data_IF_063628708033
#
_entry.id   IF_063628708033
#
_cell.length_a   1.000
_cell.length_b   1.000
_cell.length_c   1.000
_cell.angle_alpha   90.00
_cell.angle_beta   90.00
_cell.angle_gamma   90.00
#
_symmetry.space_group_name_H-M   'P 1'
#
loop_
_entity.id
_entity.type
_entity.pdbx_description
1 polymer ?
#
# COMPACT_ATOMS: atom_id res chain seq x y z
N UNK A 1 23.46 3.01 27.15
CA UNK A 1 23.38 3.55 26.27
C UNK A 1 23.64 5.40 25.83
N UNK A 2 24.37 5.46 25.00
CA UNK A 2 24.21 7.12 25.01
C UNK A 2 23.03 7.79 24.62
N UNK A 3 23.03 9.15 25.35
CA UNK A 3 22.09 10.45 24.41
C UNK A 3 21.89 10.02 23.14
N UNK A 4 20.95 10.65 22.43
CA UNK A 4 20.91 10.99 21.01
C UNK A 4 20.06 10.37 19.87
N UNK A 5 19.38 11.43 18.54
CA UNK A 5 18.65 10.38 17.81
C UNK A 5 19.02 8.47 17.50
N UNK A 6 17.99 7.64 17.45
CA UNK A 6 18.09 6.41 16.79
C UNK A 6 16.85 5.99 16.25
N UNK A 7 17.49 5.07 15.28
CA UNK A 7 16.12 4.41 14.75
C UNK A 7 16.61 2.73 14.75
N UNK A 8 15.26 2.32 14.23
CA UNK A 8 15.42 0.44 14.02
C UNK A 8 14.93 0.40 13.04
N UNK A 9 15.14 -0.28 12.01
CA UNK A 9 14.45 -1.26 11.19
C UNK A 9 14.63 -2.92 11.54
N UNK A 10 13.85 -3.42 12.01
CA UNK A 10 14.01 -4.62 11.65
C UNK A 10 12.54 -5.62 11.05
N UNK A 11 13.08 -7.31 11.02
CA UNK A 11 11.67 -8.29 10.52
C UNK A 11 11.52 -8.70 11.76
N UNK A 12 10.31 -9.36 11.11
CA UNK A 12 9.51 -10.32 12.09
C UNK A 12 9.79 -11.95 11.60
N UNK A 13 9.22 -12.82 11.83
CA UNK A 13 9.19 -14.33 11.67
C UNK A 13 9.37 -14.84 10.09
N UNK A 14 8.04 -13.97 9.59
CA UNK A 14 8.13 -13.72 8.20
C UNK A 14 9.14 -13.78 7.11
N UNK A 15 10.02 -12.60 8.04
CA UNK A 15 11.81 -12.62 6.98
C UNK A 15 12.23 -13.66 6.98
N UNK A 16 12.38 -13.78 8.28
CA UNK A 16 13.09 -15.50 8.62
C UNK A 16 12.95 -16.32 7.87
N UNK A 17 11.54 -16.34 7.75
CA UNK A 17 10.99 -17.42 6.77
C UNK A 17 10.82 -17.42 5.76
N UNK A 18 11.45 -16.40 4.76
CA UNK A 18 11.26 -15.93 3.46
C UNK A 18 10.53 -16.01 2.73
N UNK A 19 8.89 -15.69 3.78
CA UNK A 19 7.88 -15.06 2.94
C UNK A 19 7.44 -14.41 1.78
N UNK A 20 7.76 -14.17 0.68
CA UNK A 20 7.88 -13.04 -0.73
C UNK A 20 7.46 -11.78 -0.13
N UNK A 21 6.31 -11.83 0.14
CA UNK A 21 5.57 -10.50 0.94
C UNK A 21 6.19 -9.62 2.47
N UNK A 22 6.94 -10.81 3.00
CA UNK A 22 7.31 -10.07 3.96
C UNK A 22 7.94 -8.44 4.41
N UNK A 23 7.95 -7.62 5.19
CA UNK A 23 8.02 -6.11 5.43
C UNK A 23 9.52 -6.36 6.73
N UNK A 24 9.69 -4.83 6.19
CA UNK A 24 10.68 -4.35 7.04
C UNK A 24 10.05 -2.99 8.14
N UNK A 25 9.93 -3.81 9.50
CA UNK A 25 9.07 -2.65 9.89
C UNK A 25 10.06 -1.56 10.85
N UNK A 26 10.26 0.21 10.80
CA UNK A 26 11.24 1.02 11.31
C UNK A 26 10.49 1.64 12.84
N UNK A 27 11.07 1.41 13.36
CA UNK A 27 10.39 2.18 15.08
C UNK A 27 9.44 1.11 15.27
N UNK A 28 7.94 0.96 15.45
CA UNK A 28 7.17 0.35 15.80
C UNK A 28 6.03 0.19 14.63
N UNK A 29 5.84 1.09 14.27
CA UNK A 29 4.40 1.42 13.21
C UNK A 29 4.73 2.51 11.57
N UNK A 30 5.81 1.94 11.17
CA UNK A 30 6.46 2.04 9.96
C UNK A 30 6.62 0.94 9.55
N UNK A 31 6.39 1.15 8.06
CA UNK A 31 6.34 -0.30 7.24
C UNK A 31 7.29 -0.37 5.77
N UNK A 32 8.20 -0.78 5.44
CA UNK A 32 8.21 -1.02 4.49
C UNK A 32 7.59 -2.06 3.90
N UNK A 33 6.56 -2.44 3.65
CA UNK A 33 5.69 -3.19 3.69
C UNK A 33 5.46 -4.25 2.48
N UNK A 34 5.31 -3.46 1.41
CA UNK A 34 5.97 -4.31 0.05
C UNK A 34 7.22 -4.97 -0.68
N UNK A 35 6.57 -5.89 -2.03
CA UNK A 35 8.05 -5.93 -2.26
C UNK A 35 8.76 -6.61 -1.42
N UNK A 36 8.75 -7.45 -0.50
CA UNK A 36 9.64 -8.27 0.31
C UNK A 36 10.80 -8.21 0.99
N UNK A 37 11.35 -6.91 1.17
CA UNK A 37 12.54 -6.05 1.79
C UNK A 37 12.63 -7.19 2.60
N UNK A 38 11.36 -7.42 3.66
CA UNK A 38 12.23 -8.52 4.72
C UNK A 38 12.52 -10.04 4.67
N UNK A 39 11.95 -10.37 2.86
CA UNK A 39 12.36 -11.70 2.91
C UNK A 39 14.53 -11.20 2.82
N UNK A 40 14.53 -10.09 2.12
CA UNK A 40 15.56 -10.41 1.03
C UNK A 40 16.72 -10.09 2.56
N UNK A 41 16.22 -9.04 3.60
CA UNK A 41 16.79 -9.44 5.28
C UNK A 41 16.87 -10.56 5.73
N UNK A 42 16.09 -11.54 5.77
CA UNK A 42 16.22 -12.93 6.03
C UNK A 42 16.99 -13.32 5.41
N UNK A 43 17.14 -13.31 4.13
CA UNK A 43 18.03 -14.53 2.92
C UNK A 43 19.87 -13.88 3.11
N UNK A 44 19.49 -12.82 3.79
CA UNK A 44 21.00 -11.96 4.29
C UNK A 44 21.64 -12.36 5.72
N UNK A 45 20.60 -13.46 6.56
CA UNK A 45 20.53 -13.27 7.84
C UNK A 45 20.65 -11.77 8.69
N UNK A 46 20.04 -11.48 8.10
CA UNK A 46 19.99 -9.98 8.71
C UNK A 46 18.87 -9.25 9.75
N UNK A 47 18.72 -9.89 11.13
CA UNK A 47 17.88 -9.21 11.74
C UNK A 47 17.06 -7.76 11.84
N UNK A 48 18.02 -7.14 12.25
CA UNK A 48 17.52 -5.74 12.36
C UNK A 48 18.99 -4.61 11.83
N UNK A 49 19.06 -3.44 11.63
CA UNK A 49 19.89 -2.35 11.63
C UNK A 49 19.27 -1.15 12.52
N UNK A 50 20.44 -0.85 13.48
CA UNK A 50 20.15 0.22 14.34
C UNK A 50 21.65 1.61 13.98
N UNK A 51 20.41 2.52 13.57
CA UNK A 51 20.88 3.84 12.76
C UNK A 51 21.11 4.86 14.22
N UNK A 52 22.15 5.18 14.77
CA UNK A 52 21.81 6.75 15.49
C UNK A 52 23.31 7.40 15.25
N UNK A 53 22.73 8.95 15.41
CA UNK A 53 23.49 10.18 15.29
C UNK A 53 23.06 11.46 16.01
N UNK A 54 24.11 12.05 16.08
CA UNK A 54 23.96 13.20 16.96
C UNK A 54 24.69 14.46 15.60
N UNK A 55 25.06 14.26 14.47
CA UNK A 55 25.33 15.12 13.74
C UNK A 55 24.08 16.29 13.26
N UNK A 56 24.58 17.88 13.23
CA UNK A 56 23.63 18.60 12.35
C UNK A 56 24.40 18.49 11.11
N UNK A 57 23.52 19.12 10.22
CA UNK A 57 23.77 19.74 9.04
C UNK A 57 23.93 20.98 8.40
N UNK A 58 24.57 21.48 7.68
CA UNK A 58 24.64 23.16 7.90
C UNK A 58 23.93 23.59 7.19
N UNK A 59 22.96 24.48 7.24
CA UNK A 59 22.17 25.22 5.92
C UNK A 59 22.38 26.62 5.67
N UNK A 60 22.85 26.59 4.05
CA UNK A 60 24.04 27.66 3.89
C UNK A 60 22.89 29.02 4.33
N UNK A 61 21.65 29.08 3.74
CA UNK A 61 20.99 30.53 3.85
C UNK A 61 19.97 29.93 4.55
N UNK A 62 20.28 30.37 6.09
CA UNK A 62 19.30 29.88 7.40
C UNK A 62 18.45 30.78 7.36
N UNK A 63 18.02 32.52 6.38
CA UNK A 63 16.91 33.32 6.61
C UNK A 63 15.74 32.62 5.63
N UNK A 64 16.29 32.65 4.30
CA UNK A 64 15.96 31.73 3.37
C UNK A 64 14.98 30.20 3.84
N UNK A 65 15.80 29.56 4.48
CA UNK A 65 15.24 28.14 4.92
C UNK A 65 13.95 28.38 5.52
N UNK A 66 14.53 29.31 6.39
CA UNK A 66 13.29 29.55 7.93
C UNK A 66 12.03 29.92 7.23
N UNK A 67 11.97 31.41 6.03
CA UNK A 67 10.87 31.55 5.86
C UNK A 67 10.28 30.58 4.63
N UNK A 68 10.41 29.80 3.79
CA UNK A 68 10.19 27.95 3.03
C UNK A 68 9.64 27.62 4.15
N UNK A 69 10.61 27.13 5.15
CA UNK A 69 9.85 26.45 6.37
C UNK A 69 8.71 26.99 7.31
N UNK A 70 7.77 27.81 7.23
CA UNK A 70 7.13 28.57 7.91
C UNK A 70 6.04 28.30 7.02
N UNK A 71 6.24 28.71 6.09
CA UNK A 71 5.30 28.66 4.39
C UNK A 71 4.53 26.91 4.35
N UNK A 72 5.33 26.35 4.20
CA UNK A 72 5.67 24.99 4.10
C UNK A 72 4.25 24.54 5.36
N UNK A 73 5.04 24.77 6.99
CA UNK A 73 4.28 24.63 8.14
C UNK A 73 2.75 24.90 8.16
N UNK A 74 2.29 26.28 8.00
CA UNK A 74 1.37 26.87 7.97
C UNK A 74 0.53 26.37 6.49
N UNK A 75 0.75 26.04 5.87
CA UNK A 75 0.44 24.71 4.43
C UNK A 75 -0.39 23.90 5.00
N UNK A 76 1.02 22.96 5.50
CA UNK A 76 0.10 21.69 6.52
C UNK A 76 -0.68 22.04 7.79
N UNK A 77 -0.42 22.91 8.13
CA UNK A 77 -1.29 22.80 9.89
C UNK A 77 -2.61 23.46 9.32
N UNK A 78 -2.60 24.70 8.65
CA UNK A 78 -4.00 25.62 8.31
C UNK A 78 -4.45 25.54 7.69
N UNK A 79 -4.35 24.99 6.18
CA UNK A 79 -5.05 23.88 5.24
C UNK A 79 -5.91 23.22 5.41
N UNK A 80 -6.91 22.69 4.90
CA UNK A 80 -7.26 21.31 4.81
C UNK A 80 -6.56 20.44 4.30
N UNK A 81 -5.42 20.40 3.61
CA UNK A 81 -4.66 19.60 2.57
C UNK A 81 -4.57 18.65 3.34
N UNK A 82 -4.04 18.63 4.53
CA UNK A 82 -3.79 17.19 5.77
C UNK A 82 -4.71 16.87 6.76
N UNK A 83 -5.91 17.72 6.81
CA UNK A 83 -6.81 17.64 8.06
C UNK A 83 -7.39 16.40 7.96
N UNK A 84 -8.13 15.79 6.89
CA UNK A 84 -8.36 14.43 6.40
C UNK A 84 -7.35 13.57 7.49
N UNK A 85 -5.71 13.50 6.82
CA UNK A 85 -5.14 12.52 7.85
C UNK A 85 -5.18 12.52 9.01
N UNK A 86 -4.77 13.58 9.49
CA UNK A 86 -5.26 14.25 10.91
C UNK A 86 -5.91 13.66 11.66
N UNK A 87 -7.34 13.89 11.49
CA UNK A 87 -8.83 13.85 12.06
C UNK A 87 -8.69 12.06 12.47
N UNK A 88 -9.14 11.44 10.93
CA UNK A 88 -9.59 10.26 11.21
C UNK A 88 -8.52 9.26 10.32
N UNK A 89 -7.34 9.67 9.70
CA UNK A 89 -6.05 9.00 9.38
C UNK A 89 -6.72 8.58 8.10
N UNK A 90 -5.82 7.65 7.17
CA UNK A 90 -6.36 7.07 5.98
C UNK A 90 -7.47 6.05 5.60
N UNK A 91 -8.26 5.68 7.13
CA UNK A 91 -9.29 4.91 6.90
C UNK A 91 -10.59 5.83 6.92
N UNK A 92 -10.47 7.28 6.46
CA UNK A 92 -11.78 8.44 6.51
C UNK A 92 -11.96 7.78 4.42
N UNK A 93 -10.96 6.95 3.98
CA UNK A 93 -11.37 6.36 2.69
C UNK A 93 -12.60 5.54 2.31
N UNK A 94 -12.68 4.40 3.65
CA UNK A 94 -13.47 3.04 3.62
C UNK A 94 -14.74 3.43 3.36
N UNK A 95 -15.48 4.82 3.82
CA UNK A 95 -17.37 5.10 3.58
C UNK A 95 -17.13 5.35 2.34
N UNK A 96 -16.39 6.54 1.63
CA UNK A 96 -16.76 7.16 0.43
C UNK A 96 -16.23 6.16 -0.51
N UNK A 97 -15.15 5.20 -0.71
CA UNK A 97 -15.24 4.41 -1.46
C UNK A 97 -16.47 3.39 -1.51
N UNK A 98 -17.01 3.04 -0.20
CA UNK A 98 -18.06 1.67 -0.50
C UNK A 98 -19.08 2.40 -0.95
N UNK A 99 -19.39 4.19 -0.24
CA UNK A 99 -20.43 4.84 -1.00
C UNK A 99 -20.41 5.25 -2.72
N UNK A 100 -19.36 4.97 -3.16
CA UNK A 100 -19.28 4.94 -5.01
C UNK A 100 -19.04 3.68 -5.46
N UNK A 101 -18.97 2.61 -4.70
CA UNK A 101 -18.75 1.45 -5.07
C UNK A 101 -17.78 0.95 -5.66
N UNK A 102 -16.48 1.14 -4.91
CA UNK A 102 -15.53 1.06 -5.44
C UNK A 102 -14.40 0.73 -3.99
N UNK A 103 -15.17 0.27 -3.13
CA UNK A 103 -14.26 -0.69 -2.02
C UNK A 103 -14.30 -2.02 -2.58
N UNK A 104 -13.36 -3.00 -2.44
CA UNK A 104 -13.24 -4.44 -2.83
C UNK A 104 -13.72 -5.03 -1.90
N UNK A 105 -14.76 -5.74 -1.97
CA UNK A 105 -14.97 -6.38 -1.34
C UNK A 105 -15.24 -8.35 -1.81
N UNK A 106 -14.61 -9.30 -0.80
CA UNK A 106 -14.89 -10.60 -1.23
C UNK A 106 -13.60 -11.07 -2.05
N UNK A 107 -12.66 -10.98 -2.30
CA UNK A 107 -12.10 -10.55 -3.39
C UNK A 107 -11.97 -10.23 -4.81
N UNK A 108 -13.15 -8.76 -4.94
CA UNK A 108 -13.16 -8.08 -5.14
C UNK A 108 -14.60 -8.79 -6.36
N UNK A 109 -15.45 -9.48 -5.84
CA UNK A 109 -16.92 -9.73 -6.10
C UNK A 109 -17.53 -8.73 -5.91
N UNK A 110 -17.79 -7.99 -5.01
CA UNK A 110 -18.01 -6.47 -4.91
C UNK A 110 -17.19 -5.03 -4.67
N UNK A 111 -17.61 -4.18 -5.04
CA UNK A 111 -17.41 -2.93 -5.32
C UNK A 111 -17.88 -2.47 -3.59
N UNK A 112 -18.44 -3.10 -3.12
CA UNK A 112 -19.56 -2.81 -1.95
C UNK A 112 -19.55 -3.56 -0.70
N UNK A 113 -19.35 -3.09 0.57
CA UNK A 113 -19.08 -3.80 1.73
C UNK A 113 -20.43 -3.40 2.40
N UNK A 114 -21.44 -4.27 3.25
CA UNK A 114 -22.37 -4.15 4.27
C UNK A 114 -22.07 -3.71 5.42
N UNK A 115 -21.00 -4.16 5.90
CA UNK A 115 -20.27 -3.78 7.50
C UNK A 115 -19.02 -2.23 7.14
N UNK A 116 -19.08 -1.83 6.00
CA UNK A 116 -18.29 -1.06 5.53
C UNK A 116 -18.42 0.20 7.06
N UNK A 117 -19.53 0.54 7.63
CA UNK A 117 -19.13 1.32 8.86
C UNK A 117 -18.75 0.76 10.27
N UNK A 118 -18.66 -0.38 10.64
CA UNK A 118 -18.27 -1.51 11.42
C UNK A 118 -16.78 -1.24 11.35
N UNK A 119 -15.77 -1.05 9.80
CA UNK A 119 -14.46 -0.60 10.16
C UNK A 119 -14.13 0.59 9.42
N UNK A 120 -14.65 1.89 9.84
CA UNK A 120 -14.74 2.93 9.01
C UNK A 120 -13.56 3.47 9.64
N UNK A 121 -13.09 4.72 9.65
CA UNK A 121 -12.43 5.57 10.55
C UNK A 121 -13.05 6.38 11.47
N UNK A 122 -14.08 6.52 10.97
CA UNK A 122 -15.05 7.06 12.28
C UNK A 122 -15.13 5.83 13.41
N UNK A 123 -15.62 5.34 13.12
CA UNK A 123 -16.19 3.92 14.08
C UNK A 123 -14.60 3.64 14.82
N UNK A 124 -13.54 3.35 14.15
CA UNK A 124 -12.22 3.42 14.70
C UNK A 124 -11.59 4.36 15.85
N UNK A 125 -12.07 5.59 15.02
CA UNK A 125 -11.42 6.68 15.90
C UNK A 125 -12.12 7.04 17.10
N UNK A 126 -13.76 6.73 17.32
CA UNK A 126 -14.89 7.03 18.10
C UNK A 126 -14.70 5.49 19.27
N UNK A 127 -14.05 4.86 19.09
CA UNK A 127 -14.06 3.73 19.71
C UNK A 127 -12.90 3.04 20.45
N UNK A 128 -12.11 3.14 19.36
CA UNK A 128 -10.66 1.79 19.90
C UNK A 128 -9.03 2.92 19.52
N UNK A 129 -9.41 4.52 19.39
CA UNK A 129 -7.92 5.20 18.91
C UNK A 129 -7.74 5.95 20.49
N UNK A 130 -6.70 5.30 20.52
CA UNK A 130 -6.20 6.00 22.11
C UNK A 130 -5.00 7.13 22.09
N UNK A 131 -4.29 7.32 20.82
CA UNK A 131 -3.38 8.26 20.59
C UNK A 131 -2.95 8.48 19.11
N UNK A 132 -2.12 9.43 18.83
CA UNK A 132 -2.01 10.25 17.41
C UNK A 132 -0.40 9.81 17.09
N UNK A 133 0.34 9.07 16.80
CA UNK A 133 1.63 9.31 16.67
C UNK A 133 2.24 9.97 15.12
N UNK A 134 3.38 10.96 15.03
CA UNK A 134 3.81 11.49 13.86
C UNK A 134 5.35 10.99 13.32
N UNK A 135 5.56 11.04 12.16
CA UNK A 135 6.82 11.09 11.46
C UNK A 135 7.46 11.97 12.15
N UNK A 136 9.13 12.04 11.76
CA UNK A 136 9.61 12.96 12.39
C UNK A 136 9.60 14.07 11.75
N UNK A 137 9.48 15.30 12.10
CA UNK A 137 9.41 16.86 11.63
C UNK A 137 8.11 16.68 11.52
N UNK A 138 7.07 15.86 11.26
CA UNK A 138 5.90 16.05 10.27
C UNK A 138 5.11 16.51 11.93
N UNK A 139 3.98 17.74 11.76
CA UNK A 139 3.31 18.20 12.23
C UNK A 139 1.55 17.60 11.94
N UNK A 140 1.78 17.03 11.14
CA UNK A 140 -0.01 16.25 11.03
C UNK A 140 0.04 14.98 11.79
N UNK A 141 0.81 13.78 12.72
CA UNK A 141 0.51 12.89 13.11
C UNK A 141 -0.61 12.11 12.42
N UNK A 142 -0.62 11.41 11.57
CA UNK A 142 -1.24 11.03 10.40
C UNK A 142 -0.87 9.47 11.11
N UNK A 143 -0.40 8.89 12.20
CA UNK A 143 -0.61 7.48 12.78
C UNK A 143 -1.44 7.36 13.86
N UNK A 144 -2.33 6.37 13.16
CA UNK A 144 -3.24 6.55 14.44
C UNK A 144 -3.56 4.70 15.18
N UNK A 145 -3.22 4.82 16.42
CA UNK A 145 -3.09 3.52 17.31
C UNK A 145 -4.60 3.49 18.35
N UNK A 146 -4.67 2.46 17.71
CA UNK A 146 -5.84 1.60 18.33
C UNK A 146 -5.24 1.01 19.44
N UNK A 147 -6.18 1.12 20.84
CA UNK A 147 -6.38 0.00 21.95
C UNK A 147 -7.18 -0.69 22.06
N UNK A 148 -6.40 -2.09 22.31
CA UNK A 148 -7.38 -3.06 22.57
C UNK A 148 -6.81 -3.70 23.83
N UNK A 149 -8.21 -3.60 25.01
CA UNK A 149 -8.15 -4.16 25.62
C UNK A 149 -8.62 -5.08 25.82
N UNK A 150 -8.57 -6.71 26.41
CA UNK A 150 -8.52 -7.62 26.35
C UNK A 150 -8.42 -8.50 28.03
N UNK A 151 -9.34 -9.34 28.31
CA UNK A 151 -9.22 -9.57 29.68
C UNK A 151 -8.34 -10.88 29.60
N UNK A 152 -7.16 -10.82 30.58
CA UNK A 152 -6.03 -11.77 30.84
C UNK A 152 -7.13 -13.20 31.56
N UNK A 153 -6.64 -14.32 31.15
CA UNK A 153 -7.04 -15.54 31.62
C UNK A 153 -7.23 -15.98 32.50
N UNK A 154 -8.66 -16.26 33.36
CA UNK A 154 -8.47 -16.69 34.72
C UNK A 154 -8.40 -15.44 35.76
N UNK A 155 -8.17 -14.46 35.44
CA UNK A 155 -8.23 -12.96 36.32
C UNK A 155 -9.05 -11.48 35.42
N UNK A 156 -9.99 -11.53 36.87
CA UNK A 156 -11.56 -10.90 36.58
C UNK A 156 -11.04 -9.51 36.10
N UNK A 157 -9.77 -8.90 36.97
CA UNK A 157 -9.42 -7.51 37.12
C UNK A 157 -8.12 -7.17 35.98
N UNK A 158 -8.12 -8.33 35.81
CA UNK A 158 -6.36 -8.12 34.93
C UNK A 158 -6.38 -8.02 33.38
N UNK A 159 -6.43 -6.79 32.60
CA UNK A 159 -6.66 -6.63 31.09
C UNK A 159 -4.81 -6.56 30.73
N UNK A 160 -5.17 -7.16 29.22
CA UNK A 160 -3.81 -6.89 28.38
C UNK A 160 -4.12 -5.69 27.50
N UNK A 161 -3.65 -4.50 27.46
CA UNK A 161 -3.67 -3.23 26.54
C UNK A 161 -2.57 -3.94 25.38
N UNK A 162 -3.55 -4.07 24.22
CA UNK A 162 -2.44 -4.12 22.59
C UNK A 162 -2.36 -2.79 22.11
N UNK A 163 -2.01 -2.60 21.85
CA UNK A 163 -1.39 -0.89 20.55
C UNK A 163 -1.38 -1.42 19.59
N UNK A 164 -2.34 -1.22 18.11
CA UNK A 164 -2.53 -1.61 17.07
C UNK A 164 -2.32 -0.52 15.74
N UNK A 165 -1.25 -0.26 15.26
CA UNK A 165 -1.41 1.02 13.71
C UNK A 165 -2.39 0.56 12.97
N UNK A 166 -3.58 1.01 12.54
CA UNK A 166 -4.19 1.06 11.58
C UNK A 166 -4.51 1.93 10.57
N UNK A 167 -4.67 1.72 9.29
CA UNK A 167 -4.66 2.27 7.81
C UNK A 167 -5.60 1.93 7.38
N UNK A 168 -5.88 2.46 6.46
CA UNK A 168 -6.70 1.88 4.92
C UNK A 168 -6.42 0.68 4.21
N UNK A 169 -5.32 0.71 4.05
CA UNK A 169 -4.73 -0.51 3.35
C UNK A 169 -4.94 -1.71 4.16
N UNK A 170 -4.67 -2.15 4.92
CA UNK A 170 -4.55 -2.71 6.34
C UNK A 170 -6.11 -3.10 6.26
N UNK A 171 -7.05 -2.21 6.73
CA UNK A 171 -8.25 -2.34 6.89
C UNK A 171 -9.03 -2.26 6.15
N UNK A 172 -8.80 -2.38 4.70
CA UNK A 172 -9.84 -2.99 3.59
C UNK A 172 -9.01 -4.39 3.01
N UNK A 173 -7.88 -4.22 2.77
CA UNK A 173 -7.23 -5.91 2.47
C UNK A 173 -7.88 -7.32 3.99
N UNK A 174 -7.53 -6.52 5.19
CA UNK A 174 -7.98 -7.57 6.54
C UNK A 174 -9.78 -7.67 6.61
N UNK A 175 -9.91 -6.79 6.27
CA UNK A 175 -11.36 -5.69 6.57
C UNK A 175 -12.39 -6.97 5.37
N UNK A 176 -12.73 -5.46 4.85
CA UNK A 176 -13.68 -5.96 3.38
C UNK A 176 -13.10 -6.76 2.47
N UNK A 177 -12.01 -6.95 2.15
CA UNK A 177 -11.48 -7.54 0.93
C UNK A 177 -11.57 -9.31 1.69
N UNK A 178 -12.00 -9.53 3.00
CA UNK A 178 -12.10 -11.20 3.78
C UNK A 178 -13.43 -10.58 3.93
N UNK A 179 -14.42 -9.74 4.15
CA UNK A 179 -15.29 -10.00 4.69
C UNK A 179 -15.45 -9.67 6.22
N UNK A 180 -14.16 -8.90 6.87
CA UNK A 180 -14.68 -9.06 8.21
C UNK A 180 -14.90 -7.42 8.54
N UNK A 181 -16.17 -7.64 9.13
CA UNK A 181 -16.59 -6.57 9.43
C UNK A 181 -16.40 -5.53 10.71
N UNK A 182 -16.34 -6.41 11.69
CA UNK A 182 -15.94 -6.14 13.44
C UNK A 182 -14.96 -5.29 13.71
N UNK A 183 -14.63 -4.13 13.72
CA UNK A 183 -13.43 -2.96 14.33
C UNK A 183 -12.33 -3.97 15.34
N UNK A 184 -13.10 -5.02 15.83
CA UNK A 184 -12.31 -5.42 17.06
C UNK A 184 -11.75 -6.29 16.33
N UNK A 185 -12.33 -7.31 15.36
CA UNK A 185 -12.04 -8.39 14.73
C UNK A 185 -10.30 -8.16 13.82
N UNK A 186 -11.18 -7.07 12.95
CA UNK A 186 -10.09 -6.48 12.24
C UNK A 186 -8.41 -6.64 12.96
N UNK A 187 -8.83 -5.41 14.02
CA UNK A 187 -7.74 -5.06 14.52
C UNK A 187 -6.89 -5.60 15.10
N UNK A 188 -7.46 -7.33 15.50
CA UNK A 188 -6.39 -8.24 16.03
C UNK A 188 -5.94 -8.86 14.86
N UNK A 189 -6.55 -8.98 14.10
CA UNK A 189 -6.20 -9.81 12.45
C UNK A 189 -4.74 -8.84 12.10
N UNK A 190 -4.96 -7.14 12.34
CA UNK A 190 -3.88 -6.57 11.78
C UNK A 190 -2.43 -6.70 12.64
N UNK A 191 -2.95 -6.78 14.19
CA UNK A 191 -2.01 -7.02 15.01
C UNK A 191 -1.29 -8.23 14.70
N UNK A 192 -1.89 -9.50 14.38
CA UNK A 192 -1.16 -10.78 14.19
C UNK A 192 -0.52 -10.11 13.31
N UNK A 193 -1.14 -10.03 11.56
CA UNK A 193 0.22 -9.64 10.50
C UNK A 193 1.42 -8.91 10.75
N UNK A 194 1.11 -8.14 11.54
CA UNK A 194 2.03 -6.76 12.18
C UNK A 194 3.48 -7.49 12.87
N UNK A 195 2.76 -8.76 13.93
CA UNK A 195 3.66 -8.87 14.64
C UNK A 195 4.29 -9.95 14.23
N UNK A 196 3.93 -10.67 12.78
CA UNK A 196 4.83 -11.94 12.23
C UNK A 196 5.88 -10.51 11.15
N UNK A 197 5.22 -9.59 10.88
CA UNK A 197 5.75 -9.05 9.88
C UNK A 197 5.86 -9.33 8.49
N UNK A 198 4.43 -9.48 8.04
CA UNK A 198 3.82 -9.58 6.39
C UNK A 198 3.50 -8.21 5.76
N UNK A 199 2.99 -7.85 4.62
CA UNK A 199 2.73 -7.08 3.86
C UNK A 199 1.12 -7.06 4.33
N UNK A 200 0.48 -6.37 5.07
CA UNK A 200 -1.13 -6.41 5.57
C UNK A 200 -2.08 -6.67 4.12
N UNK A 201 -1.38 -5.77 3.02
CA UNK A 201 -2.25 -6.36 1.60
C UNK A 201 -2.19 -7.57 1.19
N UNK A 202 -1.10 -7.85 1.14
CA UNK A 202 -0.71 -9.23 0.04
C UNK A 202 -0.91 -10.56 0.78
N UNK A 203 -1.14 -10.33 2.46
CA UNK A 203 -1.76 -11.10 3.41
C UNK A 203 -3.46 -11.34 2.61
N UNK A 204 -4.20 -10.20 2.98
CA UNK A 204 -5.32 -10.20 3.45
C UNK A 204 -5.93 -10.25 1.38
N UNK A 205 -5.02 -10.24 0.36
CA UNK A 205 -5.62 -10.58 -1.09
C UNK A 205 -5.39 -12.21 -1.21
N UNK A 206 -4.17 -12.63 -0.76
CA UNK A 206 -3.41 -14.02 -0.92
C UNK A 206 -4.97 -15.09 0.27
N UNK A 207 -4.93 -14.40 1.30
CA UNK A 207 -6.34 -15.03 1.92
C UNK A 207 -7.48 -15.03 1.78
N UNK A 208 -7.73 -14.19 0.56
CA UNK A 208 -9.30 -13.68 -0.01
C UNK A 208 -8.99 -14.97 -1.37
N UNK A 209 -8.55 -14.67 -2.12
CA UNK A 209 -8.32 -15.87 -3.22
C UNK A 209 -8.11 -17.14 -2.87
N UNK A 210 -7.80 -17.47 -1.65
CA UNK A 210 -7.40 -19.02 -0.56
C UNK A 210 -8.98 -19.20 -0.84
N UNK A 211 -9.58 -18.25 0.01
CA UNK A 211 -11.07 -18.50 0.46
C UNK A 211 -12.27 -18.76 -1.04
N UNK A 212 -11.66 -18.23 -2.08
CA UNK A 212 -12.81 -18.08 -2.84
C UNK A 212 -12.43 -19.61 -3.82
N UNK A 213 -11.24 -19.85 -3.73
CA UNK A 213 -10.57 -21.19 -4.27
C UNK A 213 -11.26 -22.60 -3.67
N UNK A 214 -10.97 -22.11 -2.02
CA UNK A 214 -12.18 -23.50 -1.45
C UNK A 214 -13.20 -22.95 -1.76
N UNK A 215 -14.25 -21.99 -2.14
CA UNK A 215 -15.46 -22.22 -1.90
C UNK A 215 -15.47 -22.43 -3.69
N UNK A 216 -14.84 -22.84 -4.62
CA UNK A 216 -14.82 -23.29 -6.06
C UNK A 216 -13.98 -24.49 -6.31
N UNK A 217 -14.28 -25.36 -4.73
CA UNK A 217 -13.38 -27.01 -5.00
C UNK A 217 -11.89 -26.78 -5.90
N UNK A 218 -11.20 -25.95 -5.98
CA UNK A 218 -9.79 -25.74 -6.44
C UNK A 218 -8.39 -26.22 -5.70
N UNK A 219 -9.22 -25.66 -4.41
CA UNK A 219 -8.06 -26.18 -3.62
C UNK A 219 -9.16 -27.16 -1.84
N UNK A 220 -8.72 -27.70 -1.24
CA UNK A 220 -9.30 -28.64 -0.09
C UNK A 220 -9.06 -27.74 1.50
N UNK A 221 -9.85 -28.28 2.48
CA UNK A 221 -9.37 -28.14 3.50
C UNK A 221 -8.16 -28.53 4.05
N UNK A 222 -7.93 -29.68 3.69
CA UNK A 222 -6.58 -30.21 3.92
C UNK A 222 -5.56 -29.70 3.10
N UNK A 223 -5.56 -28.83 1.96
CA UNK A 223 -4.72 -27.88 1.75
C UNK A 223 -4.44 -26.82 2.31
N UNK A 224 -5.81 -26.30 3.17
CA UNK A 224 -5.90 -24.67 3.84
C UNK A 224 -5.62 -25.29 5.41
N UNK A 225 -5.74 -26.87 6.01
CA UNK A 225 -5.78 -26.90 7.35
C UNK A 225 -6.73 -26.47 8.63
N UNK A 226 -7.05 -24.80 7.86
CA UNK A 226 -8.17 -24.67 8.45
C UNK A 226 -9.01 -23.89 7.55
N UNK A 227 -10.70 -24.08 8.11
CA UNK A 227 -11.86 -23.94 7.60
C UNK A 227 -11.83 -22.24 7.02
N UNK A 228 -11.08 -21.75 5.58
CA UNK A 228 -11.80 -20.61 5.24
C UNK A 228 -12.89 -19.93 5.24
N UNK A 229 -13.41 -18.83 5.65
CA UNK A 229 -14.76 -18.82 4.92
C UNK A 229 -14.90 -17.02 5.37
N UNK A 230 -15.57 -16.39 4.77
CA UNK A 230 -15.40 -14.34 4.55
C UNK A 230 -15.95 -14.38 5.75
N UNK A 231 -15.73 -13.33 6.53
CA UNK A 231 -15.98 -12.93 7.84
C UNK A 231 -15.05 -13.26 8.87
N UNK A 232 -14.86 -14.67 8.47
CA UNK A 232 -14.19 -15.98 9.40
C UNK A 232 -12.80 -15.24 10.41
N UNK A 233 -12.86 -13.91 10.98
CA UNK A 233 -11.22 -13.45 11.23
C UNK A 233 -10.71 -14.99 11.83
N UNK A 234 -10.96 -15.16 12.91
CA UNK A 234 -10.06 -16.30 14.02
C UNK A 234 -9.54 -17.12 12.64
N UNK A 235 -10.28 -17.52 11.73
CA UNK A 235 -9.62 -18.70 10.62
C UNK A 235 -8.66 -17.81 10.27
N UNK A 236 -8.64 -17.09 9.53
CA UNK A 236 -7.71 -15.49 9.07
C UNK A 236 -6.78 -15.75 10.04
N UNK A 237 -6.62 -15.69 11.10
CA UNK A 237 -5.79 -15.56 12.06
C UNK A 237 -4.71 -16.54 12.21
N UNK A 238 -5.58 -17.93 12.19
CA UNK A 238 -4.60 -18.98 12.20
C UNK A 238 -3.99 -19.32 10.55
N UNK A 239 -4.59 -18.87 9.58
CA UNK A 239 -3.92 -18.93 8.15
C UNK A 239 -3.00 -18.29 8.49
N UNK A 240 -2.61 -16.78 8.55
CA UNK A 240 -1.37 -15.92 9.04
C UNK A 240 -0.36 -16.98 9.67
N UNK A 241 -0.77 -17.50 10.64
CA UNK A 241 -0.05 -18.30 11.34
C UNK A 241 0.89 -19.56 10.15
N UNK A 242 -0.17 -19.92 9.78
CA UNK A 242 0.20 -21.34 8.52
C UNK A 242 1.47 -20.62 7.27
N UNK A 243 0.76 -19.53 7.33
CA UNK A 243 1.69 -18.53 6.14
C UNK A 243 2.95 -18.86 6.58
N UNK A 244 3.44 -18.84 7.87
CA UNK A 244 5.04 -18.49 8.43
C UNK A 244 5.40 -19.84 8.63
N UNK A 245 4.65 -20.84 8.82
CA UNK A 245 5.10 -22.28 9.27
C UNK A 245 5.28 -23.20 7.90
N UNK A 246 4.30 -22.97 7.04
CA UNK A 246 4.59 -23.44 5.73
C UNK A 246 4.82 -24.83 5.59
N UNK A 247 3.48 -25.37 6.76
CA UNK A 247 3.20 -26.83 6.66
C UNK A 247 3.19 -28.18 5.79
N UNK A 248 2.64 -27.63 4.79
CA UNK A 248 2.67 -28.44 3.34
C UNK A 248 3.04 -27.16 1.81
N UNK A 249 2.84 -27.64 0.88
CA UNK A 249 2.92 -27.36 -0.82
C UNK A 249 2.10 -26.49 -1.19
N UNK A 250 0.91 -26.01 -0.26
CA UNK A 250 -0.26 -24.78 -0.41
C UNK A 250 0.31 -23.63 0.23
N UNK A 251 0.46 -23.81 1.39
CA UNK A 251 0.92 -22.44 2.47
C UNK A 251 2.74 -22.52 1.97
N UNK A 252 3.22 -22.76 1.50
CA UNK A 252 4.77 -22.44 0.48
C UNK A 252 4.20 -21.92 -0.62
N UNK A 253 3.89 -22.59 -1.56
CA UNK A 253 3.05 -21.54 -2.96
C UNK A 253 2.20 -20.44 -2.04
N UNK A 254 1.38 -20.25 -1.27
CA UNK A 254 0.96 -19.19 -0.69
C UNK A 254 2.00 -17.83 -0.49
N UNK A 255 2.36 -18.59 0.55
CA UNK A 255 4.08 -17.41 0.92
C UNK A 255 4.91 -16.76 -0.08
N UNK A 256 4.52 -17.66 -1.34
CA UNK A 256 5.23 -16.38 -2.58
C UNK A 256 4.23 -15.93 -3.07
N UNK A 257 3.44 -15.27 -2.52
CA UNK A 257 2.25 -14.31 -3.45
C UNK A 257 0.85 -15.23 -4.28
N UNK A 258 -0.02 -14.38 -4.47
CA UNK A 258 -1.57 -14.59 -4.98
C UNK A 258 -0.94 -15.48 -6.39
N UNK A 259 0.30 -14.40 -7.14
CA UNK A 259 0.59 -14.14 -8.33
C UNK A 259 0.94 -16.22 -8.33
N UNK A 260 1.48 -16.90 -7.78
CA UNK A 260 2.54 -17.65 -7.35
C UNK A 260 1.57 -19.12 -7.23
N UNK A 261 0.66 -18.60 -5.94
CA UNK A 261 -0.05 -20.13 -5.98
C UNK A 261 -1.26 -20.10 -6.89
N UNK A 262 -1.56 -18.88 -7.60
CA UNK A 262 -2.80 -19.13 -8.51
C UNK A 262 -2.46 -20.00 -9.88
N UNK A 263 -1.13 -19.86 -10.05
CA UNK A 263 -0.50 -20.85 -11.23
C UNK A 263 -0.44 -22.09 -10.66
N UNK A 264 -0.09 -22.56 -9.54
CA UNK A 264 0.06 -24.23 -9.19
C UNK A 264 -1.39 -24.45 -9.42
N UNK A 265 -2.19 -23.98 -8.20
CA UNK A 265 -3.77 -24.59 -7.90
C UNK A 265 -4.74 -23.70 -9.03
N UNK A 266 -4.61 -23.01 -9.87
CA UNK A 266 -5.40 -22.38 -11.08
C UNK A 266 -6.38 -21.41 -10.38
N UNK A 267 -7.04 -20.90 -11.10
CA UNK A 267 -7.92 -19.75 -10.71
C UNK A 267 -7.07 -18.17 -10.70
N UNK A 268 -6.25 -17.90 -11.42
CA UNK A 268 -5.56 -16.99 -11.49
C UNK A 268 -6.54 -15.93 -12.46
N UNK A 269 -7.41 -15.95 -12.58
CA UNK A 269 -8.44 -15.10 -13.74
C UNK A 269 -9.15 -14.35 -12.27
N UNK A 270 -9.26 -14.56 -11.19
CA UNK A 270 -9.24 -14.06 -10.06
C UNK A 270 -8.58 -13.69 -9.04
N UNK A 271 -7.16 -14.41 -9.32
CA UNK A 271 -5.84 -13.60 -8.33
C UNK A 271 -5.56 -12.30 -8.78
N UNK A 272 -6.47 -11.59 -7.77
CA UNK A 272 -6.07 -9.98 -7.50
C UNK A 272 -4.41 -9.63 -7.23
N UNK A 273 -3.89 -9.84 -8.20
CA UNK A 273 -2.26 -9.25 -8.42
C UNK A 273 -1.82 -8.42 -9.55
N UNK A 274 -1.15 -7.58 -9.81
CA UNK A 274 -0.85 -6.84 -10.95
C UNK A 274 0.68 -6.56 -10.68
N UNK A 275 1.44 -6.83 -12.25
CA UNK A 275 3.18 -7.41 -12.13
C UNK A 275 3.29 -8.34 -10.69
N UNK A 276 2.45 -8.90 -10.46
CA UNK A 276 2.69 -10.06 -9.54
C UNK A 276 2.63 -9.40 -7.83
N UNK A 277 2.33 -8.25 -7.57
CA UNK A 277 2.36 -7.10 -6.75
C UNK A 277 0.44 -8.01 -6.29
N UNK A 278 -0.11 -7.75 -5.37
CA UNK A 278 -1.70 -7.87 -4.33
C UNK A 278 -2.39 -6.57 -4.84
N UNK A 279 -3.20 -6.78 -4.91
CA UNK A 279 -4.26 -5.38 -5.55
C UNK A 279 -4.46 -4.61 -3.97
N UNK A 280 -4.11 -3.40 -4.98
CA UNK A 280 -4.67 -1.97 -3.35
C UNK A 280 -6.24 -2.03 -3.40
N UNK A 281 -6.44 -0.82 -2.49
CA UNK A 281 -7.99 -1.00 -1.78
C UNK A 281 -9.13 0.15 -2.89
N UNK A 282 -8.71 0.52 -4.10
CA UNK A 282 -9.37 0.71 -4.95
C UNK A 282 -9.64 -0.11 -6.45
N UNK A 283 -10.79 -0.08 -6.56
CA UNK A 283 -11.81 -0.52 -7.64
C UNK A 283 -12.61 0.82 -8.33
N UNK A 284 -12.14 1.76 -8.07
CA UNK A 284 -12.16 3.12 -8.76
C UNK A 284 -12.78 3.35 -10.40
N UNK A 285 -11.84 2.55 -11.09
CA UNK A 285 -11.99 2.63 -12.70
C UNK A 285 -11.17 2.03 -13.17
N UNK A 286 -11.11 2.29 -14.58
CA UNK A 286 -10.12 1.69 -15.46
C UNK A 286 -8.48 2.69 -14.87
N UNK A 287 -8.38 3.43 -15.10
CA UNK A 287 -7.12 4.08 -14.41
C UNK A 287 -6.45 3.77 -13.59
N UNK A 288 -7.45 3.49 -12.24
CA UNK A 288 -7.10 2.87 -11.68
C UNK A 288 -6.10 1.47 -11.63
N UNK A 289 -6.99 0.41 -12.01
CA UNK A 289 -6.29 -0.81 -12.35
C UNK A 289 -5.29 -0.43 -13.65
N UNK A 290 -5.07 0.12 -14.51
CA UNK A 290 -4.03 0.65 -15.13
C UNK A 290 -2.83 0.85 -14.51
N UNK A 291 -3.09 1.97 -13.99
CA UNK A 291 -2.14 2.80 -12.75
C UNK A 291 -1.32 1.80 -11.86
N UNK A 292 -2.38 0.32 -11.66
CA UNK A 292 -1.62 -1.04 -10.74
C UNK A 292 -0.46 -1.58 -11.86
N UNK A 293 -0.59 -1.96 -12.77
CA UNK A 293 -0.41 -2.39 -14.31
C UNK A 293 0.99 -1.66 -14.38
N UNK A 294 0.99 -0.65 -14.56
CA UNK A 294 2.21 0.16 -15.36
C UNK A 294 2.88 1.20 -14.36
N UNK A 295 2.44 1.14 -12.93
CA UNK A 295 3.39 1.59 -12.33
C UNK A 295 4.92 0.43 -11.94
N UNK A 296 5.77 1.54 -11.39
CA UNK A 296 7.16 1.06 -11.09
C UNK A 296 7.36 -0.38 -10.44
N UNK A 297 6.09 0.15 -8.96
CA UNK A 297 6.06 -0.79 -8.01
C UNK A 297 5.17 -1.91 -8.33
N UNK A 298 3.82 -1.81 -9.00
CA UNK A 298 2.97 -1.69 -9.39
C UNK A 298 1.70 -1.88 -8.16
N UNK A 299 1.81 -0.59 -7.96
CA UNK A 299 1.39 0.09 -6.74
C UNK A 299 0.34 1.50 -6.63
N UNK A 300 -0.31 1.27 -5.85
CA UNK A 300 -1.20 2.89 -6.36
C UNK A 300 -0.62 3.91 -5.54
N UNK A 301 0.63 3.94 -5.17
CA UNK A 301 1.56 4.84 -4.62
C UNK A 301 2.88 4.91 -6.02
N UNK A 302 2.66 4.45 -7.03
CA UNK A 302 3.22 5.18 -8.08
C UNK A 302 2.99 5.96 -9.14
N UNK A 303 1.51 6.03 -9.04
CA UNK A 303 0.60 6.78 -9.92
C UNK A 303 -1.15 7.17 -8.76
N UNK A 304 -1.30 7.84 -9.36
CA UNK A 304 -3.01 8.08 -8.65
C UNK A 304 -4.15 7.78 -9.44
N UNK A 305 -4.01 6.65 -10.30
CA UNK A 305 -4.98 6.60 -11.43
C UNK A 305 -5.90 5.84 -10.97
N UNK A 306 -6.46 5.84 -9.32
CA UNK A 306 -7.51 5.54 -8.45
C UNK A 306 -8.38 7.57 -8.36
N UNK A 307 -7.34 8.51 -7.98
CA UNK A 307 -7.85 9.88 -7.79
C UNK A 307 -7.76 10.15 -9.50
N UNK A 308 -7.32 9.37 -10.38
CA UNK A 308 -7.80 9.86 -11.99
C UNK A 308 -9.43 9.68 -11.61
N UNK A 309 -9.44 8.94 -11.82
CA UNK A 309 -11.14 7.74 -11.74
C UNK A 309 -12.00 8.68 -10.84
N UNK A 310 -12.10 8.90 -9.85
CA UNK A 310 -12.80 9.74 -8.70
C UNK A 310 -12.81 10.96 -9.26
N UNK A 311 -12.09 11.84 -10.05
CA UNK A 311 -11.94 13.44 -10.19
C UNK A 311 -12.90 13.58 -11.47
N UNK A 312 -13.45 12.68 -11.79
CA UNK A 312 -13.91 12.25 -13.72
C UNK A 312 -15.22 11.82 -13.47
N UNK A 313 -15.98 12.23 -14.12
CA UNK A 313 -17.52 11.00 -14.52
C UNK A 313 -16.89 10.70 -15.98
N UNK A 314 -16.74 11.12 -17.03
CA UNK A 314 -16.57 10.73 -18.37
C UNK A 314 -14.56 10.54 -18.21
N UNK A 315 -14.00 9.24 -18.73
CA UNK A 315 -12.43 9.05 -18.75
C UNK A 315 -11.69 9.62 -20.25
N UNK A 316 -10.93 10.08 -20.34
CA UNK A 316 -10.52 9.87 -21.83
C UNK A 316 -10.24 8.72 -22.11
N UNK A 317 -9.31 8.98 -23.53
CA UNK A 317 -8.96 7.85 -24.35
C UNK A 317 -8.00 6.88 -23.50
N UNK A 318 -7.80 5.48 -23.45
CA UNK A 318 -7.01 5.09 -22.82
C UNK A 318 -5.52 5.10 -22.96
N UNK A 319 -4.99 5.72 -24.22
CA UNK A 319 -3.59 5.98 -24.42
C UNK A 319 -3.38 7.43 -23.65
N UNK A 320 -4.13 8.83 -23.28
CA UNK A 320 -4.19 9.73 -22.79
C UNK A 320 -4.15 9.90 -21.45
N UNK A 321 -5.01 8.48 -20.94
CA UNK A 321 -4.65 7.84 -19.49
C UNK A 321 -3.07 7.44 -19.37
N UNK A 322 -2.86 6.64 -19.85
CA UNK A 322 -1.52 6.28 -20.02
C UNK A 322 -0.62 6.90 -19.91
N UNK A 323 -0.32 8.05 -20.41
CA UNK A 323 0.43 9.11 -20.80
C UNK A 323 0.21 10.45 -19.62
N UNK A 324 -0.96 10.44 -19.16
CA UNK A 324 -0.87 11.74 -17.72
C UNK A 324 -0.46 10.33 -16.43
N UNK A 325 -0.87 8.98 -16.09
CA UNK A 325 -0.02 8.86 -15.12
C UNK A 325 1.83 8.08 -15.41
N UNK A 326 2.01 8.25 -16.78
CA UNK A 326 3.36 8.33 -16.42
C UNK A 326 3.69 9.42 -15.96
N UNK A 327 3.64 11.00 -16.75
CA UNK A 327 3.84 11.98 -16.59
C UNK A 327 3.58 11.93 -14.95
N UNK A 328 2.58 11.70 -14.09
CA UNK A 328 2.20 11.81 -12.55
C UNK A 328 3.83 10.80 -11.82
N UNK A 329 3.98 9.82 -12.49
CA UNK A 329 4.95 8.71 -12.02
C UNK A 329 6.25 9.62 -12.38
N UNK A 330 6.73 10.03 -13.34
CA UNK A 330 7.46 10.88 -12.98
C UNK A 330 8.11 11.96 -12.59
N UNK A 331 7.00 12.79 -12.05
CA UNK A 331 7.04 14.00 -10.94
C UNK A 331 7.29 12.97 -9.71
N UNK A 332 6.96 12.09 -9.31
CA UNK A 332 6.82 11.30 -7.78
C UNK A 332 7.84 11.10 -7.89
N UNK A 333 9.23 10.66 -9.08
CA UNK A 333 10.37 10.18 -8.80
C UNK A 333 10.95 11.56 -8.48
N UNK A 334 10.85 12.68 -8.69
CA UNK A 334 11.42 13.60 -7.80
C UNK A 334 10.92 13.82 -6.01
N UNK A 335 9.77 13.60 -5.61
CA UNK A 335 9.24 13.49 -4.87
C UNK A 335 9.77 12.52 -3.77
N UNK A 336 10.05 11.23 -4.27
CA UNK A 336 10.52 10.29 -3.64
C UNK A 336 12.04 10.20 -3.65
N UNK A 337 12.77 10.98 -4.76
CA UNK A 337 14.36 11.48 -4.82
C UNK A 337 14.53 12.08 -3.26
N UNK A 338 13.78 13.08 -2.63
CA UNK A 338 13.75 13.77 -1.63
C UNK A 338 12.53 13.95 -0.49
N UNK A 339 12.37 12.22 -0.55
CA UNK A 339 11.81 11.29 0.57
C UNK A 339 10.64 11.86 1.04
N UNK A 340 9.66 13.07 0.66
CA UNK A 340 8.93 13.33 1.09
C UNK A 340 7.29 12.74 1.19
N UNK A 341 6.91 12.53 1.98
CA UNK A 341 5.98 11.98 2.41
C UNK A 341 4.83 12.37 1.15
N UNK A 342 3.95 11.04 0.30
CA UNK A 342 3.10 11.29 -0.94
C UNK A 342 2.10 11.91 -0.38
N UNK A 343 1.33 11.94 0.91
CA UNK A 343 0.31 12.41 1.74
C UNK A 343 0.30 14.12 1.10
N UNK A 344 1.28 14.90 1.39
CA UNK A 344 2.30 16.09 1.13
C UNK A 344 2.04 16.94 -0.15
N UNK A 345 1.85 15.43 -1.18
CA UNK A 345 2.21 15.77 -2.61
C UNK A 345 1.49 17.03 -2.89
N UNK A 346 0.34 17.49 -2.56
CA UNK A 346 -0.13 18.47 -3.16
C UNK A 346 0.47 19.74 -2.58
N UNK A 347 0.88 19.66 -1.64
CA UNK A 347 1.67 20.83 -0.57
C UNK A 347 3.51 21.36 -1.58
N UNK A 348 4.24 20.08 -1.98
CA UNK A 348 4.87 20.35 -2.32
C UNK A 348 5.13 19.84 -4.70
N UNK A 349 4.46 20.90 -4.64
CA UNK A 349 4.49 21.37 -6.07
C UNK A 349 5.71 21.62 -6.80
N UNK A 350 6.41 21.14 -8.12
CA UNK A 350 7.78 21.59 -8.88
C UNK A 350 8.20 23.25 -8.71
N UNK A 351 7.29 24.08 -8.28
CA UNK A 351 7.64 25.49 -8.10
C UNK A 351 8.13 25.38 -6.09
N UNK A 352 7.37 25.04 -5.39
CA UNK A 352 7.38 25.03 -3.91
C UNK A 352 8.77 24.27 -3.67
N UNK A 353 9.09 23.12 -4.60
CA UNK A 353 10.07 22.35 -4.16
C UNK A 353 11.65 23.35 -5.21
N UNK A 354 11.58 23.31 -5.61
CA UNK A 354 12.57 24.55 -6.74
C UNK A 354 13.07 25.48 -5.21
N UNK A 355 11.93 26.50 -5.10
CA UNK A 355 11.69 27.34 -3.48
C UNK A 355 12.59 26.73 -2.92
N UNK A 356 12.51 25.54 -2.24
CA UNK A 356 12.73 24.46 -1.25
C UNK A 356 14.20 24.20 -1.00
N UNK A 357 14.82 23.76 -2.13
CA UNK A 357 15.64 23.76 -2.46
C UNK A 357 16.97 24.66 -2.44
N UNK A 358 16.40 25.68 -2.70
CA UNK A 358 17.51 26.83 -3.05
C UNK A 358 18.22 27.42 -1.78
N UNK A 359 18.11 27.57 -0.81
CA UNK A 359 18.49 27.87 0.67
C UNK A 359 19.85 27.13 1.15
N UNK A 360 19.48 25.76 0.43
CA UNK A 360 20.31 24.24 0.52
C UNK A 360 21.46 24.91 -0.72
N UNK A 361 21.52 25.51 -1.29
CA UNK A 361 22.38 25.90 -2.34
C UNK A 361 22.26 24.91 -3.50
N UNK A 362 21.07 24.14 -3.66
CA UNK A 362 20.53 23.60 -5.07
C UNK A 362 19.58 24.07 -5.52
N UNK A 363 19.82 25.10 -7.14
CA UNK A 363 19.16 25.80 -7.97
C UNK A 363 18.92 24.79 -8.65
N UNK A 364 17.57 24.23 -8.82
CA UNK A 364 16.96 23.77 -9.84
C UNK A 364 15.67 24.32 -10.43
N UNK A 365 15.48 24.68 -11.35
CA UNK A 365 14.06 25.92 -12.16
C UNK A 365 13.07 24.23 -11.96
N UNK A 366 11.89 24.75 -12.65
CA UNK A 366 10.48 23.97 -12.71
C UNK A 366 11.02 22.43 -13.59
N UNK A 367 11.27 23.19 -14.91
CA UNK A 367 12.04 22.47 -16.12
C UNK A 367 12.90 21.61 -15.49
N UNK A 368 14.01 22.03 -15.15
CA UNK A 368 14.98 21.10 -14.48
C UNK A 368 14.83 20.01 -13.89
N UNK A 369 13.57 20.49 -13.25
CA UNK A 369 12.99 19.20 -11.86
C UNK A 369 12.33 18.51 -12.68
N UNK A 370 11.24 18.69 -13.80
CA UNK A 370 10.30 17.95 -14.52
C UNK A 370 11.52 17.00 -15.50
N UNK A 371 11.99 17.63 -16.05
CA UNK A 371 13.20 17.05 -16.46
C UNK A 371 14.16 15.36 -15.65
N UNK A 372 14.10 16.01 -14.53
CA UNK A 372 14.97 15.23 -13.94
C UNK A 372 13.85 13.96 -13.30
N UNK A 373 12.83 14.42 -13.12
CA UNK A 373 11.86 13.62 -12.95
C UNK A 373 11.55 12.36 -14.21
N UNK A 374 11.39 12.85 -15.06
CA UNK A 374 11.42 11.63 -16.50
C UNK A 374 12.61 10.99 -16.75
N UNK A 375 13.99 11.51 -16.19
CA UNK A 375 15.29 11.01 -16.27
C UNK A 375 15.19 9.97 -15.12
N UNK A 376 15.14 10.31 -13.51
CA UNK A 376 14.82 8.95 -12.97
C UNK A 376 14.13 7.91 -13.62
N UNK A 377 12.71 8.64 -14.14
CA UNK A 377 12.02 7.18 -14.59
C UNK A 377 12.09 6.75 -15.63
N UNK A 378 12.63 7.24 -16.86
CA UNK A 378 13.52 6.22 -17.73
C UNK A 378 14.55 5.51 -16.79
N UNK A 379 15.54 5.49 -15.80
CA UNK A 379 16.87 5.11 -16.13
C UNK A 379 15.87 3.81 -14.78
N UNK A 380 15.03 4.42 -14.24
CA UNK A 380 14.27 3.13 -13.05
C UNK A 380 13.56 1.99 -14.21
N UNK A 381 13.25 2.70 -15.46
CA UNK A 381 12.78 1.95 -16.12
C UNK A 381 13.72 0.98 -17.25
N UNK A 382 14.57 1.02 -17.33
CA UNK A 382 15.55 0.29 -17.89
C UNK A 382 16.25 -0.56 -17.26
N UNK A 383 16.46 0.36 -15.51
CA UNK A 383 17.13 -1.08 -14.85
C UNK A 383 15.59 -2.11 -14.63
N UNK A 384 14.67 -2.07 -14.63
CA UNK A 384 13.51 -3.28 -14.33
C UNK A 384 13.61 -4.09 -15.68
N UNK A 385 13.97 -3.57 -16.70
CA UNK A 385 13.88 -4.46 -17.86
C UNK A 385 15.09 -4.89 -17.99
N UNK A 386 15.93 -4.14 -17.96
CA UNK A 386 17.21 -5.07 -17.39
C UNK A 386 17.64 -6.19 -16.46
N UNK A 387 16.67 -6.56 -15.68
CA UNK A 387 16.17 -7.05 -14.51
C UNK A 387 14.94 -8.45 -15.07
N UNK A 388 14.74 -8.24 -16.11
CA UNK A 388 13.59 -9.34 -16.63
C UNK A 388 12.48 -8.69 -16.52
N UNK A 389 12.28 -7.57 -16.68
CA UNK A 389 10.87 -7.35 -16.74
C UNK A 389 10.43 -7.24 -17.95
N UNK A 390 9.06 -7.48 -18.53
CA UNK A 390 8.78 -7.30 -19.81
C UNK A 390 7.01 -6.91 -19.81
N UNK A 391 7.14 -5.55 -20.07
CA UNK A 391 5.93 -5.11 -20.47
C UNK A 391 5.09 -5.02 -21.19
N UNK A 392 4.87 -5.88 -22.37
CA UNK A 392 4.13 -6.98 -22.77
C UNK A 392 3.37 -8.31 -22.34
N UNK A 393 4.50 -8.51 -20.90
CA UNK A 393 3.88 -10.04 -20.32
C UNK A 393 3.04 -9.17 -19.40
N UNK A 394 2.28 -8.61 -19.33
CA UNK A 394 1.67 -8.36 -18.27
C UNK A 394 0.19 -9.01 -18.05
N UNK A 395 0.13 -9.89 -16.93
CA UNK A 395 -1.00 -10.24 -16.72
C UNK A 395 -2.46 -8.88 -16.47
N UNK A 396 -3.11 -8.93 -16.61
CA UNK A 396 -4.91 -8.58 -16.12
C UNK A 396 -5.46 -9.51 -15.42
N UNK A 397 -6.25 -9.42 -14.37
CA UNK A 397 -6.98 -10.18 -13.35
C UNK A 397 -8.44 -9.81 -14.37
N UNK A 398 -8.81 -11.28 -14.52
CA UNK A 398 -9.79 -11.10 -15.34
C UNK A 398 -11.44 -10.54 -14.48
N UNK A 399 -11.46 -11.08 -13.20
CA UNK A 399 -12.27 -10.66 -11.68
C UNK A 399 -12.71 -8.33 -12.14
N UNK A 400 -11.63 -8.04 -12.73
CA UNK A 400 -11.87 -6.52 -12.95
C UNK A 400 -13.15 -6.16 -14.07
N UNK A 401 -13.08 -7.01 -14.96
CA UNK A 401 -14.11 -6.85 -16.20
C UNK A 401 -15.51 -7.47 -15.69
N UNK A 402 -15.10 -8.11 -14.39
CA UNK A 402 -17.05 -8.66 -14.12
C UNK A 402 -17.56 -8.25 -13.16
N UNK A 403 -16.23 -7.02 -12.11
CA UNK A 403 -17.70 -6.31 -11.27
C UNK A 403 -17.13 -4.71 -11.33
N UNK A 404 -18.63 -4.30 -11.43
CA UNK A 404 -19.44 -2.86 -12.17
C UNK A 404 -18.05 -1.70 -10.96
N UNK A 405 -17.57 -0.82 -11.60
CA UNK A 405 -17.11 0.37 -10.82
C UNK A 405 -18.17 1.24 -11.13
N UNK A 406 -17.83 2.71 -10.42
CA UNK A 406 -18.31 3.84 -10.37
C UNK A 406 -18.04 4.45 -11.76
N UNK A 407 -17.39 3.57 -12.71
CA UNK A 407 -17.60 3.98 -14.26
C UNK A 407 -17.97 3.04 -14.94
N UNK A 408 -19.22 2.11 -14.47
CA UNK A 408 -19.74 0.90 -14.86
C UNK A 408 -18.64 -0.46 -15.04
N UNK A 409 -18.92 -1.53 -16.23
CA UNK A 409 -18.06 -2.69 -16.49
C UNK A 409 -17.11 -2.08 -16.66
N UNK A 410 -15.70 -2.54 -17.06
CA UNK A 410 -14.32 -1.47 -17.34
C UNK A 410 -14.37 -2.81 -18.45
N UNK A 411 -14.10 -2.11 -19.90
CA UNK A 411 -13.68 -2.73 -21.19
C UNK A 411 -12.60 -3.04 -21.09
N UNK A 412 -12.31 -5.02 -21.43
CA UNK A 412 -11.14 -5.40 -21.95
C UNK A 412 -10.52 -4.59 -22.67
N UNK A 413 -10.93 -4.16 -23.75
CA UNK A 413 -10.57 -3.70 -25.19
C UNK A 413 -10.23 -2.11 -24.67
N UNK A 414 -10.43 -1.44 -23.75
CA UNK A 414 -9.67 -0.39 -23.40
C UNK A 414 -8.41 -0.43 -23.09
N UNK A 415 -9.16 -1.54 -21.78
CA UNK A 415 -7.09 -1.78 -20.93
C UNK A 415 -6.17 -2.53 -21.88
N UNK A 416 -6.80 -3.07 -22.79
CA UNK A 416 -5.70 -3.61 -23.87
C UNK A 416 -5.13 -2.87 -24.63
N UNK A 417 -5.87 -1.82 -25.25
CA UNK A 417 -5.55 -0.24 -25.90
C UNK A 417 -4.42 0.45 -25.05
N UNK A 418 -4.34 0.59 -23.58
CA UNK A 418 -3.38 1.18 -22.84
C UNK A 418 -2.38 0.44 -22.63
N UNK A 419 -2.46 -0.71 -22.07
CA UNK A 419 -1.14 -1.89 -22.58
C UNK A 419 -0.20 -1.37 -23.84
N UNK A 420 -1.18 -1.74 -24.41
CA UNK A 420 -0.11 -1.58 -26.07
C UNK A 420 0.62 -0.03 -26.24
N UNK A 421 0.04 0.78 -26.22
CA UNK A 421 0.13 2.34 -25.76
C UNK A 421 1.57 2.15 -25.14
N UNK A 422 1.46 2.01 -23.73
CA UNK A 422 2.30 2.03 -22.77
C UNK A 422 3.64 1.21 -22.94
N UNK A 423 3.53 -0.05 -23.94
CA UNK A 423 4.12 -0.86 -24.58
C UNK A 423 5.43 -0.25 -25.06
N UNK A 424 4.52 0.68 -25.99
CA UNK A 424 5.33 1.45 -27.15
C UNK A 424 5.87 2.59 -26.95
N UNK A 425 5.23 3.18 -25.61
CA UNK A 425 6.03 4.35 -24.60
C UNK A 425 7.42 4.51 -24.57
N UNK A 426 7.26 2.54 -23.21
CA UNK A 426 8.12 2.19 -22.47
C UNK A 426 9.58 1.82 -23.34
N UNK A 427 9.10 1.27 -25.14
CA UNK A 427 10.01 1.17 -26.38
C UNK A 427 10.50 2.56 -26.54
N UNK A 428 9.87 3.45 -26.86
CA UNK A 428 10.62 4.80 -27.57
C UNK A 428 11.22 5.09 -25.83
N UNK A 429 10.61 4.94 -25.18
CA UNK A 429 11.98 5.96 -23.79
C UNK A 429 13.00 4.97 -23.18
N UNK A 430 12.91 4.07 -23.27
CA UNK A 430 14.18 3.40 -22.75
C UNK A 430 14.65 2.81 -23.97
N UNK A 431 14.54 3.30 -25.11
CA UNK A 431 15.37 3.16 -26.54
C UNK A 431 16.84 3.75 -26.54
N UNK A 432 17.87 2.93 -26.55
CA UNK A 432 19.27 3.07 -26.73
C UNK A 432 19.77 4.78 -26.24
#
# INVERSE_FOLDING_TARGET
PNPGFRTIMRIGLAGERLVRFACVVTETYRHFGRLGLGAVFGAKRLKALVVSGRRSLEVPDRRGYREVYDELYELSTKSNLMRKYHDLGTPMNVLPLNEIGALPTRNLKSGRFEHAEGISGEHMAENYLIRRAACSGCPVACIHLAGIREPYPHEKYFYKTTTVSYDYEPTYSLGSMLGVGDAKWLLRLIHEVERVGLDAMSTGVALAWATEALERGLISEEDTIVRLRWGDAEAYRSAVSLLIEQPNDFYAALAQGVERASQIYRGSEFAMAFGGNEMPGYHTGPAAHIGFLIGGRHSHLDNAGYSYDQKRAELPDPEQVVDDLMAEEAWRMVLNSLVVCLFARGIYKPETVSKALAPLGIRLSVEDLRDLGWRIYRERMRLKMNMGFDPSGLRVPGRIFETPSPHGLISPDYVQRALEHYHERIKELCSP
#
